data_IF_826564222006
#
_entry.id   IF_826564222006
#
_cell.length_a   1.000
_cell.length_b   1.000
_cell.length_c   1.000
_cell.angle_alpha   90.00
_cell.angle_beta   90.00
_cell.angle_gamma   90.00
#
_symmetry.space_group_name_H-M   'P 1'
#
loop_
_entity.id
_entity.type
_entity.pdbx_description
1 polymer ?
#
# COMPACT_ATOMS: atom_id res chain seq x y z
N UNK A 1 21.45 15.43 5.96
CA UNK A 1 20.80 14.31 6.57
C UNK A 1 20.93 13.11 5.83
N UNK A 2 21.77 11.83 6.42
CA UNK A 2 21.77 10.64 5.17
C UNK A 2 19.95 10.10 5.45
N UNK A 3 20.17 9.96 4.26
CA UNK A 3 18.54 9.71 3.79
C UNK A 3 18.67 7.96 3.71
N UNK A 4 18.34 7.90 4.91
CA UNK A 4 18.08 6.18 5.18
C UNK A 4 16.88 5.50 3.76
N UNK A 5 17.86 4.98 3.04
CA UNK A 5 16.91 4.36 1.86
C UNK A 5 15.92 3.21 2.36
N UNK A 6 14.62 2.81 2.07
CA UNK A 6 13.57 2.47 3.35
C UNK A 6 14.08 1.18 2.23
N UNK A 7 14.08 -0.05 2.67
CA UNK A 7 14.31 -1.49 1.69
C UNK A 7 13.32 -2.72 2.59
N UNK A 8 13.52 -3.77 2.23
CA UNK A 8 13.11 -4.94 2.69
C UNK A 8 13.16 -5.38 4.49
N UNK A 9 13.85 -4.80 4.60
CA UNK A 9 14.57 -4.69 6.26
C UNK A 9 13.52 -3.83 7.18
N UNK A 10 13.63 -2.42 6.62
CA UNK A 10 12.86 -1.52 7.10
C UNK A 10 11.29 -1.14 6.62
N UNK A 11 10.92 -1.30 5.77
CA UNK A 11 9.43 -0.70 5.37
C UNK A 11 8.37 -1.35 6.33
N UNK A 12 8.48 -2.56 6.93
CA UNK A 12 7.41 -3.18 7.75
C UNK A 12 7.28 -2.22 8.85
N UNK A 13 8.20 -1.75 9.41
CA UNK A 13 8.92 -1.10 10.96
C UNK A 13 8.24 0.02 10.75
N UNK A 14 8.51 0.51 9.70
CA UNK A 14 7.93 1.83 9.00
C UNK A 14 6.36 2.04 9.05
N UNK A 15 6.04 0.64 8.52
CA UNK A 15 4.17 0.51 8.47
C UNK A 15 3.77 0.37 9.81
N UNK A 16 4.48 -0.56 10.37
CA UNK A 16 4.03 -0.65 12.43
C UNK A 16 3.73 0.34 13.04
N UNK A 17 5.05 1.40 13.02
CA UNK A 17 4.85 2.27 13.83
C UNK A 17 3.71 2.92 12.90
N UNK A 18 4.12 3.65 11.64
CA UNK A 18 2.79 4.77 11.17
C UNK A 18 0.98 4.06 11.71
N UNK A 19 1.05 2.49 11.25
CA UNK A 19 -0.37 1.93 11.54
C UNK A 19 -0.58 1.28 13.01
N UNK A 20 -0.43 1.50 13.89
CA UNK A 20 -0.33 0.38 15.21
C UNK A 20 -1.79 -0.26 15.19
N UNK A 21 -2.80 -0.08 14.26
CA UNK A 21 -4.38 -0.63 14.20
C UNK A 21 -3.57 -2.19 13.56
N UNK A 22 -2.65 -2.36 12.51
CA UNK A 22 -2.06 -2.96 11.70
C UNK A 22 -1.39 -4.21 12.57
N UNK A 23 -1.01 -3.78 13.71
CA UNK A 23 0.06 -5.04 14.30
C UNK A 23 -0.87 -6.25 14.11
N UNK A 24 -2.14 -6.46 15.13
CA UNK A 24 -2.69 -7.45 15.10
C UNK A 24 -3.47 -8.52 13.93
N UNK A 25 -3.26 -7.57 12.84
CA UNK A 25 -3.51 -8.71 11.03
C UNK A 25 -2.09 -8.81 10.91
N UNK A 26 -0.97 -7.99 11.11
CA UNK A 26 0.65 -8.22 10.70
C UNK A 26 0.48 -9.60 11.11
N UNK A 27 0.39 -9.44 12.43
CA UNK A 27 1.21 -10.68 13.24
C UNK A 27 0.45 -12.25 12.99
N UNK A 28 -1.01 -12.06 12.45
CA UNK A 28 -1.58 -13.52 11.60
C UNK A 28 -0.88 -13.72 10.65
N UNK A 29 -0.82 -12.66 9.68
CA UNK A 29 -0.51 -12.37 8.73
C UNK A 29 1.30 -13.66 8.30
N UNK A 30 2.07 -13.12 9.59
CA UNK A 30 3.43 -13.53 9.30
C UNK A 30 3.47 -14.95 10.45
N UNK A 31 2.50 -15.18 10.81
CA UNK A 31 2.44 -16.89 11.66
C UNK A 31 1.95 -17.76 10.44
N UNK A 32 1.20 -17.30 9.83
CA UNK A 32 0.30 -18.20 8.62
C UNK A 32 1.57 -18.39 7.90
N UNK A 33 2.62 -17.40 7.61
CA UNK A 33 3.43 -18.09 6.48
C UNK A 33 4.68 -19.30 6.64
N UNK A 34 4.74 -20.05 5.52
CA UNK A 34 5.52 -21.42 5.96
C UNK A 34 6.88 -20.94 6.44
N UNK A 35 7.16 -21.56 7.03
CA UNK A 35 8.31 -21.28 7.65
C UNK A 35 9.39 -21.31 7.28
N UNK A 36 9.99 -22.52 5.85
CA UNK A 36 10.71 -22.75 5.08
C UNK A 36 10.44 -22.11 3.84
N UNK A 37 9.65 -21.06 3.60
CA UNK A 37 9.81 -20.62 2.25
C UNK A 37 10.10 -18.89 2.81
N UNK A 38 11.03 -18.50 1.71
CA UNK A 38 11.39 -16.83 2.12
C UNK A 38 10.03 -16.03 1.67
N UNK A 39 9.66 -15.30 2.14
CA UNK A 39 8.72 -14.25 2.31
C UNK A 39 8.66 -13.11 1.22
N UNK A 40 7.97 -13.11 0.13
CA UNK A 40 8.06 -12.30 -0.51
C UNK A 40 7.36 -10.92 0.11
N UNK A 41 7.94 -9.66 0.33
CA UNK A 41 7.88 -8.51 0.43
C UNK A 41 6.55 -7.72 -0.11
N UNK A 42 6.24 -8.34 -1.76
CA UNK A 42 4.99 -8.34 -2.34
C UNK A 42 3.85 -8.49 -1.56
N UNK A 43 3.68 -9.96 -0.76
CA UNK A 43 2.96 -10.32 -0.08
C UNK A 43 2.35 -9.28 1.14
N UNK A 44 3.89 -8.94 1.51
CA UNK A 44 3.39 -8.19 2.98
C UNK A 44 2.62 -6.84 2.37
N UNK A 45 2.98 -6.12 1.68
CA UNK A 45 2.66 -4.93 1.21
C UNK A 45 1.08 -5.04 0.75
N UNK A 46 0.68 -6.01 0.13
CA UNK A 46 -0.57 -7.22 -0.12
C UNK A 46 -1.37 -6.57 0.87
N UNK A 47 -0.83 -7.52 2.09
CA UNK A 47 -1.84 -7.64 3.38
C UNK A 47 -1.87 -5.83 3.89
N UNK A 48 -0.91 -5.15 3.86
CA UNK A 48 -1.01 -3.82 4.03
C UNK A 48 -2.12 -3.08 3.30
N UNK A 49 -2.07 -3.62 1.77
CA UNK A 49 -3.17 -2.91 0.91
C UNK A 49 -4.48 -2.80 1.66
N UNK A 50 -4.93 -4.25 1.67
CA UNK A 50 -6.38 -4.69 2.10
C UNK A 50 -6.65 -3.93 3.66
N UNK A 51 -5.55 -4.05 4.74
CA UNK A 51 -5.71 -2.91 5.80
C UNK A 51 -6.32 -1.39 5.26
N UNK A 52 -5.50 -0.95 4.22
CA UNK A 52 -5.48 0.33 3.79
C UNK A 52 -7.47 0.02 3.08
N UNK A 53 -7.80 -0.55 2.24
CA UNK A 53 -9.03 -0.74 2.29
C UNK A 53 -9.74 -0.66 3.03
N UNK A 54 -9.76 -1.53 4.01
CA UNK A 54 -11.05 -1.27 4.83
C UNK A 54 -10.86 0.06 5.77
N UNK A 55 -9.77 0.51 5.83
CA UNK A 55 -9.74 2.24 6.70
C UNK A 55 -10.43 3.02 5.40
N UNK A 56 -10.25 2.67 4.24
CA UNK A 56 -11.03 3.67 3.11
C UNK A 56 -12.33 3.67 3.28
N UNK A 57 -12.42 2.24 3.40
CA UNK A 57 -14.36 1.88 3.58
C UNK A 57 -14.91 2.61 4.69
N UNK A 58 -14.32 2.79 5.88
CA UNK A 58 -14.79 3.51 7.22
C UNK A 58 -14.73 4.91 7.14
N UNK A 59 -14.28 6.00 5.90
CA UNK A 59 -13.75 7.00 5.77
C UNK A 59 -13.09 7.94 6.75
N UNK A 60 -12.44 7.55 7.62
CA UNK A 60 -11.25 8.17 7.82
C UNK A 60 -10.24 8.76 7.78
N UNK A 61 -10.57 10.13 7.25
CA UNK A 61 -9.66 11.13 6.55
C UNK A 61 -8.35 11.19 7.34
N UNK A 62 -8.22 11.65 8.18
CA UNK A 62 -6.59 11.51 9.02
C UNK A 62 -5.89 10.37 8.81
N UNK A 63 -6.49 8.95 8.91
CA UNK A 63 -5.93 7.75 8.40
C UNK A 63 -5.59 7.74 6.54
N UNK A 64 -6.47 7.70 6.01
CA UNK A 64 -6.27 8.22 4.11
C UNK A 64 -5.62 8.67 3.97
N UNK A 65 -5.75 10.13 4.28
CA UNK A 65 -3.97 10.86 4.42
C UNK A 65 -2.71 10.17 4.69
N UNK A 66 -2.71 9.57 5.61
CA UNK A 66 -1.50 9.24 6.01
C UNK A 66 -1.13 7.57 5.43
N UNK A 67 -1.87 7.44 5.22
CA UNK A 67 -1.55 6.23 4.08
C UNK A 67 -1.14 6.43 2.73
N UNK A 68 -1.55 7.67 2.32
CA UNK A 68 -1.11 8.29 0.95
C UNK A 68 0.04 9.15 0.79
N UNK A 69 0.51 9.57 2.85
CA UNK A 69 1.63 10.25 2.14
C UNK A 69 2.96 8.62 3.00
N UNK A 70 2.32 7.66 3.37
CA UNK A 70 2.67 6.37 3.43
C UNK A 70 3.65 5.94 2.27
N UNK A 71 2.77 5.90 1.34
CA UNK A 71 2.71 5.65 -0.17
C UNK A 71 3.97 6.35 -1.11
N UNK A 72 3.86 7.55 -1.11
CA UNK A 72 4.75 8.65 -1.57
C UNK A 72 5.93 8.20 -0.99
N UNK A 73 6.18 8.12 0.69
CA UNK A 73 7.62 7.81 1.14
C UNK A 73 8.17 6.78 0.74
N UNK A 74 7.34 5.57 0.55
CA UNK A 74 7.91 4.52 0.36
C UNK A 74 7.99 4.63 -1.80
N UNK A 75 7.20 4.92 -2.76
CA UNK A 75 7.78 5.26 -3.62
C UNK A 75 8.66 5.99 -4.25
N UNK A 76 9.30 7.11 -3.01
CA UNK A 76 9.99 8.23 -3.25
C UNK A 76 11.68 7.58 -2.64
N UNK A 77 11.47 6.95 -1.52
CA UNK A 77 12.95 6.52 -0.92
C UNK A 77 12.89 4.97 -0.62
N UNK A 78 11.96 4.36 -1.13
CA UNK A 78 11.91 2.79 -1.30
C UNK A 78 13.35 2.50 -2.21
N UNK A 79 13.90 1.43 -1.90
CA UNK A 79 14.94 0.85 -3.26
C UNK A 79 13.75 0.09 -4.00
N UNK A 80 14.61 -0.66 -5.20
CA UNK A 80 13.48 -0.59 -6.68
C UNK A 80 12.72 -1.91 -6.06
N UNK A 81 12.89 -2.65 -4.85
CA UNK A 81 11.83 -3.39 -4.30
C UNK A 81 10.84 -3.47 -3.78
N UNK A 82 11.22 -2.15 -2.73
CA UNK A 82 9.89 -1.63 -2.12
C UNK A 82 8.78 -0.48 -3.35
N UNK A 83 9.67 -0.38 -3.78
CA UNK A 83 9.05 0.63 -4.66
C UNK A 83 7.57 0.38 -5.45
N UNK A 84 8.66 -0.95 -6.41
CA UNK A 84 7.84 -1.99 -7.25
C UNK A 84 6.60 -2.64 -6.75
N UNK A 85 7.44 -3.24 -4.88
CA UNK A 85 5.54 -3.61 -4.45
C UNK A 85 4.95 -2.60 -4.22
N UNK A 86 5.00 -1.29 -3.75
CA UNK A 86 3.85 -0.40 -3.83
C UNK A 86 3.47 0.49 -5.05
N UNK A 87 3.85 -0.04 -5.67
CA UNK A 87 3.47 0.46 -7.73
C UNK A 87 2.55 -1.01 -7.79
N UNK A 88 2.76 -2.23 -7.61
CA UNK A 88 2.36 -3.37 -8.08
C UNK A 88 1.35 -3.95 -7.33
N UNK A 89 1.63 -4.02 -6.00
CA UNK A 89 0.69 -5.03 -4.82
C UNK A 89 0.04 -3.98 -3.94
N UNK A 90 0.50 -2.54 -3.73
CA UNK A 90 -0.11 -2.03 -3.13
C UNK A 90 -1.55 -0.92 -4.07
N UNK A 91 -1.31 -0.16 -4.74
CA UNK A 91 -1.89 0.43 -6.19
C UNK A 91 -2.84 -0.38 -6.72
N UNK A 92 -2.13 -1.26 -7.50
CA UNK A 92 -3.01 -2.56 -8.05
C UNK A 92 -4.41 -3.05 -7.77
N UNK A 93 -3.69 -3.63 -6.26
CA UNK A 93 -4.79 -3.96 -5.55
C UNK A 93 -6.19 -3.09 -4.66
N UNK A 94 -5.29 -1.33 -4.54
CA UNK A 94 -6.65 -0.82 -4.40
C UNK A 94 -7.43 -0.42 -5.21
N UNK A 95 -6.67 -0.46 -6.78
CA UNK A 95 -7.53 -0.03 -7.78
C UNK A 95 -8.52 -1.21 -8.57
N UNK A 96 -7.83 -2.52 -8.05
CA UNK A 96 -8.87 -4.02 -8.71
C UNK A 96 -10.00 -4.04 -7.25
N UNK A 97 -9.59 -3.11 -6.18
CA UNK A 97 -10.83 -3.82 -5.00
C UNK A 97 -11.83 -2.57 -5.24
N UNK A 98 -11.73 -1.08 -5.91
CA UNK A 98 -12.21 -0.40 -5.44
C UNK A 98 -13.48 -0.38 -6.57
N UNK A 99 -14.06 -1.47 -6.88
CA UNK A 99 -15.07 -1.90 -7.69
C UNK A 99 -15.90 -2.64 -6.11
N UNK A 100 -15.61 -2.80 -4.85
CA UNK A 100 -16.53 -3.44 -4.06
C UNK A 100 -17.21 -2.39 -3.79
N UNK A 101 -18.24 -2.61 -3.04
CA UNK A 101 -19.58 -1.96 -2.28
C UNK A 101 -19.01 -0.61 -1.11
N UNK A 102 -18.72 0.03 -1.12
CA UNK A 102 -18.55 1.11 0.00
C UNK A 102 -17.38 1.81 -0.04
N UNK A 103 -16.41 1.56 -0.99
CA UNK A 103 -14.88 2.04 -1.24
C UNK A 103 -15.29 3.06 -1.98
N UNK A 104 -14.83 4.21 -1.69
CA UNK A 104 -15.19 5.73 -2.23
C UNK A 104 -13.44 5.95 -2.91
N UNK A 105 -13.08 5.89 -4.04
CA UNK A 105 -11.83 5.94 -4.44
C UNK A 105 -11.98 7.55 -4.85
N UNK A 106 -12.81 8.50 -4.76
CA UNK A 106 -12.69 9.88 -4.44
C UNK A 106 -12.07 10.09 -3.49
N UNK A 107 -12.30 10.00 -2.45
CA UNK A 107 -11.67 9.88 -1.01
C UNK A 107 -10.40 9.52 -1.42
N UNK A 108 -10.01 8.72 -1.66
CA UNK A 108 -8.73 8.41 -1.49
C UNK A 108 -7.65 8.47 -2.72
N UNK A 109 -7.88 9.17 -3.72
CA UNK A 109 -7.63 9.10 -4.48
C UNK A 109 -7.28 10.96 -4.36
N UNK A 110 -8.17 11.73 -4.23
CA UNK A 110 -7.47 13.04 -3.71
C UNK A 110 -6.76 13.16 -2.76
N UNK A 111 -6.25 12.34 -2.32
CA UNK A 111 -5.36 12.47 -0.92
C UNK A 111 -3.44 11.94 -1.28
N UNK A 112 -3.81 11.30 -2.42
CA UNK A 112 -2.82 10.99 -3.60
C UNK A 112 -1.42 12.29 -3.53
N UNK A 113 -0.48 12.15 -2.95
CA UNK A 113 0.69 12.97 -3.44
C UNK A 113 1.55 12.34 -4.88
N UNK A 114 2.11 13.88 -5.40
CA UNK A 114 2.94 13.37 -6.63
C UNK A 114 3.39 12.48 -7.05
N UNK A 115 3.54 11.08 -6.35
CA UNK A 115 4.23 9.85 -7.12
C UNK A 115 3.44 9.22 -7.48
N UNK A 116 2.43 8.65 -5.84
CA UNK A 116 1.45 8.04 -5.92
C UNK A 116 0.25 8.43 -7.21
N UNK A 117 0.18 9.55 -7.13
CA UNK A 117 -1.07 10.00 -8.48
C UNK A 117 -0.33 9.74 -9.17
N UNK A 118 0.86 9.57 -10.12
CA UNK A 118 1.47 9.12 -11.54
C UNK A 118 0.90 8.28 -11.67
N UNK A 119 1.58 7.22 -10.79
CA UNK A 119 1.42 6.01 -10.85
C UNK A 119 -0.19 5.01 -10.68
N UNK A 120 -0.70 6.11 -9.97
CA UNK A 120 -2.42 5.74 -9.68
C UNK A 120 -3.02 6.10 -11.37
N UNK A 121 -2.94 7.16 -12.20
CA UNK A 121 -3.12 7.29 -13.63
C UNK A 121 -2.87 6.52 -14.71
N UNK A 122 -1.75 5.58 -14.42
CA UNK A 122 -1.00 4.99 -15.28
C UNK A 122 -1.75 3.82 -14.89
N UNK A 123 -1.66 3.29 -13.85
CA UNK A 123 -3.05 2.09 -13.51
C UNK A 123 -4.51 2.28 -14.62
N UNK A 124 -4.88 3.49 -13.96
CA UNK A 124 -6.12 3.87 -14.68
C UNK A 124 -6.22 3.63 -15.99
N UNK A 125 -5.40 4.07 -16.98
CA UNK A 125 -4.95 3.85 -18.10
C UNK A 125 -5.53 2.49 -18.79
N UNK A 126 -4.20 1.74 -17.91
CA UNK A 126 -4.01 0.15 -18.64
C UNK A 126 -5.26 -0.30 -18.30
N UNK A 127 -5.97 -0.38 -16.87
CA UNK A 127 -7.38 -0.49 -16.70
C UNK A 127 -8.65 -0.05 -18.27
N UNK A 128 -8.33 0.66 -18.36
CA UNK A 128 -9.55 1.49 -19.28
C UNK A 128 -9.37 0.76 -20.60
N UNK A 129 -8.25 0.07 -20.80
CA UNK A 129 -7.86 -0.17 -22.71
C UNK A 129 -7.53 -1.63 -22.22
N UNK A 130 -7.89 -2.65 -21.05
CA UNK A 130 -8.06 -3.72 -20.74
C UNK A 130 -8.97 -4.38 -19.44
N UNK A 131 -10.71 -3.67 -19.74
CA UNK A 131 -11.41 -3.93 -18.51
C UNK A 131 -11.03 -5.68 -18.61
N UNK A 132 -11.07 -5.64 -16.91
CA UNK A 132 -10.87 -7.19 -16.49
C UNK A 132 -12.00 -8.14 -16.61
#
# INVERSE_FOLDING_TARGET
MDYIQIDRTNCMEIILLNFPAFQDRWDVHVADWHPSLPRPIALDISEFADFAIDTICVQNQPEIAKIAATIEMMLQQGDSIVEYAFRTMFLEQIAARSQRTGFDLDVFTSQLQPLGWYYWQDLDRQVSIHPL
#
